data_IF_164186900789
#
_entry.id   IF_164186900789
#
_cell.length_a   1.000
_cell.length_b   1.000
_cell.length_c   1.000
_cell.angle_alpha   90.00
_cell.angle_beta   90.00
_cell.angle_gamma   90.00
#
_symmetry.space_group_name_H-M   'P 1'
#
loop_
_entity.id
_entity.type
_entity.pdbx_description
1 polymer ?
#
# COMPACT_ATOMS: atom_id res chain seq x y z
N UNK A 1 29.39 3.11 -17.00
CA UNK A 1 29.60 1.89 -17.12
C UNK A 1 27.92 1.08 -16.11
N UNK A 2 26.56 1.55 -17.26
CA UNK A 2 25.61 1.29 -16.52
C UNK A 2 25.27 -0.29 -16.83
N UNK A 3 25.47 -1.16 -15.46
CA UNK A 3 24.92 -2.27 -15.43
C UNK A 3 23.34 -2.34 -15.18
N UNK A 4 22.84 -3.08 -16.61
CA UNK A 4 21.54 -3.06 -16.45
C UNK A 4 21.00 -4.45 -15.69
N UNK A 5 20.24 -4.03 -14.42
CA UNK A 5 19.85 -4.96 -13.78
C UNK A 5 19.06 -5.90 -14.76
N UNK A 6 19.40 -6.99 -14.68
CA UNK A 6 18.39 -7.72 -15.23
C UNK A 6 17.15 -8.69 -14.28
N UNK A 7 15.85 -7.90 -14.42
CA UNK A 7 15.01 -7.67 -13.75
C UNK A 7 14.23 -9.09 -13.69
N UNK A 8 14.81 -10.31 -13.00
CA UNK A 8 14.20 -11.36 -12.76
C UNK A 8 12.99 -11.51 -12.50
N UNK A 9 11.73 -11.62 -13.26
CA UNK A 9 10.06 -11.70 -13.04
C UNK A 9 10.57 -13.32 -12.43
N UNK A 10 10.17 -12.89 -10.84
CA UNK A 10 9.53 -13.91 -10.21
C UNK A 10 8.29 -14.81 -10.11
N UNK A 11 7.34 -13.85 -10.50
CA UNK A 11 5.81 -14.35 -11.36
C UNK A 11 5.27 -14.47 -12.62
N UNK A 12 4.83 -15.71 -12.91
CA UNK A 12 4.23 -15.93 -14.61
C UNK A 12 3.10 -14.36 -14.47
N UNK A 13 3.47 -14.24 -15.67
CA UNK A 13 2.61 -13.12 -16.65
C UNK A 13 1.93 -13.41 -17.66
N UNK A 14 0.72 -14.01 -17.50
CA UNK A 14 0.33 -14.45 -18.58
C UNK A 14 -1.10 -13.30 -18.40
N UNK A 15 -0.94 -13.05 -19.69
CA UNK A 15 -2.48 -12.31 -19.84
C UNK A 15 -2.30 -11.03 -19.23
N UNK A 16 -1.09 -10.03 -19.02
CA UNK A 16 -1.98 -9.23 -17.81
C UNK A 16 -1.63 -7.77 -18.80
N UNK A 17 -2.47 -7.00 -18.09
CA UNK A 17 -2.67 -5.69 -18.77
C UNK A 17 -0.99 -5.01 -18.83
N UNK A 18 -0.86 -3.26 -19.53
CA UNK A 18 1.11 -2.84 -19.11
C UNK A 18 0.57 -2.62 -17.58
N UNK A 19 -0.76 -2.16 -17.18
CA UNK A 19 -0.75 -1.26 -16.19
C UNK A 19 -0.79 -3.04 -14.71
N UNK A 20 -1.51 -4.04 -14.94
CA UNK A 20 -1.46 -5.41 -13.83
C UNK A 20 0.27 -5.41 -13.92
N UNK A 21 1.10 -5.51 -14.92
CA UNK A 21 2.31 -5.75 -15.19
C UNK A 21 3.48 -4.82 -14.56
N UNK A 22 3.19 -3.37 -14.57
CA UNK A 22 3.71 -2.35 -13.66
C UNK A 22 3.64 -2.71 -12.13
N UNK A 23 2.31 -3.23 -12.01
CA UNK A 23 1.88 -2.74 -10.48
C UNK A 23 3.02 -4.36 -9.76
N UNK A 24 2.84 -5.11 -10.81
CA UNK A 24 3.68 -6.75 -10.21
C UNK A 24 4.72 -6.48 -10.20
N UNK A 25 5.72 -5.63 -10.92
CA UNK A 25 7.27 -5.32 -11.01
C UNK A 25 7.24 -4.66 -9.96
N UNK A 26 6.42 -3.58 -9.42
CA UNK A 26 6.82 -3.03 -8.17
C UNK A 26 6.20 -3.65 -6.78
N UNK A 27 5.55 -4.90 -6.48
CA UNK A 27 5.32 -5.88 -5.70
C UNK A 27 6.86 -6.58 -5.63
N UNK A 28 7.73 -7.42 -7.09
CA UNK A 28 8.95 -7.66 -6.91
C UNK A 28 9.87 -7.02 -6.65
N UNK A 29 10.46 -5.92 -7.09
CA UNK A 29 11.14 -4.82 -6.48
C UNK A 29 10.93 -4.87 -5.09
N UNK A 30 10.20 -4.97 -4.45
CA UNK A 30 10.24 -4.75 -2.54
C UNK A 30 9.89 -5.78 -1.96
N UNK A 31 10.14 -6.79 -2.30
CA UNK A 31 9.66 -8.49 -1.77
C UNK A 31 11.66 -8.46 -0.89
N UNK A 32 12.50 -8.72 -1.48
CA UNK A 32 13.79 -8.06 -0.37
C UNK A 32 13.41 -7.30 0.71
N UNK A 33 12.88 -6.61 0.84
CA UNK A 33 12.33 -5.24 1.62
C UNK A 33 11.08 -5.71 2.64
N UNK A 34 10.65 -6.93 2.47
CA UNK A 34 9.73 -7.41 3.40
C UNK A 34 9.61 -7.37 4.97
N UNK A 35 11.04 -7.15 5.27
CA UNK A 35 11.07 -7.11 6.67
C UNK A 35 11.12 -5.65 7.41
N UNK A 36 11.54 -4.43 6.51
CA UNK A 36 11.92 -3.07 6.77
C UNK A 36 10.76 -2.24 6.71
N UNK A 37 9.75 -3.11 5.74
CA UNK A 37 8.14 -2.24 5.05
C UNK A 37 7.23 -3.26 6.03
N UNK A 38 7.16 -4.51 7.06
CA UNK A 38 6.35 -4.77 7.52
C UNK A 38 5.79 -3.96 8.56
N UNK A 39 3.94 -4.24 8.31
CA UNK A 39 3.16 -3.17 9.39
C UNK A 39 2.94 -4.34 9.95
N UNK A 40 2.92 -3.91 11.74
CA UNK A 40 3.12 -4.66 12.60
C UNK A 40 1.21 -4.90 13.29
N UNK A 41 0.58 -3.90 12.81
CA UNK A 41 -0.69 -3.40 12.94
C UNK A 41 -1.94 -2.98 11.78
N UNK A 42 -3.22 -2.41 12.13
CA UNK A 42 -3.68 -2.03 10.80
C UNK A 42 -3.19 -0.36 10.54
N UNK A 43 -2.93 -0.59 9.20
CA UNK A 43 -2.73 0.72 8.91
C UNK A 43 -3.94 2.02 8.85
N UNK A 44 -3.67 3.46 9.07
CA UNK A 44 -4.78 4.40 9.28
C UNK A 44 -5.11 4.41 8.04
N UNK A 45 -5.64 5.27 8.05
CA UNK A 45 -6.49 5.82 6.13
C UNK A 45 -5.40 6.61 5.94
N UNK A 46 -5.13 7.81 6.74
CA UNK A 46 -4.01 8.82 6.11
C UNK A 46 -2.17 8.17 5.47
N UNK A 47 -2.07 7.23 6.53
CA UNK A 47 -0.62 6.47 6.06
C UNK A 47 -1.32 5.62 4.44
N UNK A 48 -2.59 4.93 5.16
CA UNK A 48 -2.69 4.12 3.11
C UNK A 48 -2.86 5.14 2.16
N UNK A 49 -3.66 6.00 2.54
CA UNK A 49 -3.99 7.05 0.90
C UNK A 49 -2.62 8.08 0.72
N UNK A 50 -1.46 8.18 1.50
CA UNK A 50 -0.15 8.47 1.11
C UNK A 50 0.47 8.18 -0.19
N UNK A 51 0.15 9.06 -1.28
CA UNK A 51 1.24 8.59 -2.25
C UNK A 51 2.47 7.93 -2.35
N UNK A 52 2.21 6.52 -2.99
CA UNK A 52 3.55 5.73 -3.29
C UNK A 52 3.85 5.17 -1.43
N UNK A 53 3.24 4.92 -0.59
CA UNK A 53 2.93 4.14 0.90
C UNK A 53 3.11 2.53 -0.18
N UNK A 54 3.95 1.88 0.41
CA UNK A 54 4.76 0.34 0.03
C UNK A 54 4.63 -0.26 1.73
N UNK A 55 3.91 -1.15 1.84
CA UNK A 55 3.96 -1.99 2.87
C UNK A 55 3.65 -3.59 3.36
N UNK A 56 3.92 -4.31 4.21
CA UNK A 56 3.60 -5.43 4.10
C UNK A 56 2.56 -5.80 5.58
N UNK A 57 2.22 -6.77 5.22
CA UNK A 57 0.96 -7.40 6.30
C UNK A 57 1.42 -8.75 6.41
N UNK A 58 1.35 -9.58 7.27
CA UNK A 58 1.14 -11.06 7.90
C UNK A 58 0.33 -11.63 8.05
N UNK A 59 -0.94 -11.32 7.33
CA UNK A 59 -2.34 -11.94 7.08
C UNK A 59 -2.60 -11.24 5.75
N UNK A 60 -3.58 -12.03 4.89
CA UNK A 60 -4.04 -11.14 4.29
C UNK A 60 -5.41 -10.46 4.57
N UNK A 61 -4.98 -9.21 3.11
CA UNK A 61 -6.06 -8.02 2.95
C UNK A 61 -7.01 -7.84 2.32
N UNK A 62 -8.71 -7.72 3.13
CA UNK A 62 -9.60 -7.76 2.18
C UNK A 62 -10.13 -6.43 2.10
N UNK A 63 -10.83 -5.97 1.22
CA UNK A 63 -11.25 -4.46 0.87
C UNK A 63 -11.75 -3.85 1.92
N UNK A 64 -12.79 -4.96 3.06
CA UNK A 64 -13.48 -4.21 4.03
C UNK A 64 -12.75 -3.79 5.00
N UNK A 65 -11.29 -4.71 5.08
CA UNK A 65 -10.18 -4.77 6.79
C UNK A 65 -9.57 -3.20 6.15
N UNK A 66 -9.55 -2.48 5.15
CA UNK A 66 -8.99 -1.29 4.18
C UNK A 66 -9.73 -0.19 5.12
N UNK A 67 -9.09 1.01 5.85
CA UNK A 67 -9.52 1.94 6.07
C UNK A 67 -10.24 3.08 4.49
N UNK A 68 -11.47 3.27 5.52
CA UNK A 68 -12.25 4.10 4.31
C UNK A 68 -12.23 5.34 4.67
N UNK A 69 -12.53 6.71 4.08
CA UNK A 69 -13.52 7.93 4.27
C UNK A 69 -15.08 7.30 4.66
N UNK A 70 -15.67 8.94 5.48
CA UNK A 70 -17.18 8.49 5.83
C UNK A 70 -17.73 8.75 4.26
N UNK A 71 -17.29 9.40 3.07
CA UNK A 71 -17.89 10.00 2.34
C UNK A 71 -17.71 9.66 1.25
N UNK A 72 -16.41 8.45 0.64
CA UNK A 72 -15.99 7.81 -0.09
C UNK A 72 -15.79 6.33 0.21
N UNK A 73 -15.85 5.21 -0.73
CA UNK A 73 -15.49 4.08 -0.74
C UNK A 73 -14.27 3.34 -1.51
N UNK A 74 -13.53 2.06 -0.95
CA UNK A 74 -12.54 1.58 -2.08
C UNK A 74 -13.78 0.70 -3.10
N UNK A 75 -13.73 1.06 -4.38
CA UNK A 75 -14.70 0.07 -5.26
C UNK A 75 -13.51 -0.44 -6.73
N UNK A 76 -13.43 -1.73 -5.70
CA UNK A 76 -12.35 -3.04 -6.36
C UNK A 76 -12.43 -3.13 -8.29
N UNK A 77 -11.66 -2.89 -8.84
CA UNK A 77 -12.01 -2.87 -10.58
C UNK A 77 -11.96 -4.59 -10.81
N UNK A 78 -13.02 -4.77 -12.02
CA UNK A 78 -13.91 -5.54 -12.12
C UNK A 78 -12.36 -7.25 -12.03
N UNK A 79 -10.96 -6.62 -12.19
CA UNK A 79 -9.73 -7.20 -12.91
C UNK A 79 -9.24 -8.01 -11.96
N UNK A 80 -9.57 -8.75 -10.54
CA UNK A 80 -8.86 -9.81 -9.87
C UNK A 80 -8.31 -10.64 -10.68
N UNK A 81 -6.58 -11.03 -10.93
CA UNK A 81 -5.77 -11.70 -11.17
C UNK A 81 -5.37 -12.48 -10.00
N UNK A 82 -5.22 -14.02 -10.60
CA UNK A 82 -4.27 -15.01 -10.05
C UNK A 82 -3.44 -14.98 -10.93
N UNK A 83 -1.88 -15.34 -10.26
CA UNK A 83 -0.56 -15.99 -11.15
C UNK A 83 -0.34 -16.70 -10.07
N UNK A 84 0.69 -17.42 -10.39
CA UNK A 84 1.91 -18.40 -9.66
C UNK A 84 3.68 -17.93 -9.76
N UNK A 85 4.02 -18.23 -8.82
CA UNK A 85 5.54 -18.03 -9.24
C UNK A 85 6.29 -19.04 -9.85
N UNK A 86 7.64 -18.88 -10.57
CA UNK A 86 8.01 -20.31 -11.33
C UNK A 86 8.26 -21.28 -10.79
N UNK A 87 8.22 -20.97 -9.71
CA UNK A 87 8.50 -22.36 -8.36
C UNK A 87 7.17 -23.29 -8.39
N UNK A 88 6.35 -22.21 -8.70
CA UNK A 88 4.62 -22.84 -7.47
C UNK A 88 4.79 -23.22 -6.41
N UNK A 89 5.45 -22.65 -5.43
CA UNK A 89 5.41 -21.90 -4.50
C UNK A 89 4.94 -21.53 -3.63
N UNK A 90 4.38 -20.27 -4.40
CA UNK A 90 3.25 -19.08 -4.29
C UNK A 90 2.16 -18.42 -5.12
N UNK A 91 1.40 -18.87 -4.57
CA UNK A 91 0.01 -18.41 -5.37
C UNK A 91 -0.21 -16.77 -4.85
N UNK A 92 -0.17 -15.85 -5.89
CA UNK A 92 -0.54 -14.52 -6.00
C UNK A 92 -1.64 -14.21 -6.67
N UNK A 93 -2.79 -13.34 -5.44
CA UNK A 93 -3.95 -13.54 -6.18
C UNK A 93 -3.79 -11.51 -5.76
N UNK A 94 -3.98 -10.53 -7.00
CA UNK A 94 -4.20 -9.10 -6.87
C UNK A 94 -5.16 -8.65 -7.90
N UNK A 95 -5.43 -7.25 -7.01
CA UNK A 95 -6.14 -6.15 -7.72
C UNK A 95 -6.56 -4.88 -7.85
N UNK A 96 -6.88 -4.29 -8.05
CA UNK A 96 -6.67 -2.37 -8.10
C UNK A 96 -7.65 -2.11 -7.14
N UNK A 97 -7.73 -1.30 -6.20
CA UNK A 97 -8.95 -0.26 -6.11
C UNK A 97 -8.47 1.01 -6.49
N UNK A 98 -9.98 2.09 -6.81
CA UNK A 98 -9.70 3.42 -7.14
C UNK A 98 -11.31 3.17 -5.80
N UNK A 99 -11.09 5.32 -5.25
CA UNK A 99 -12.00 5.74 -4.71
C UNK A 99 -13.20 5.85 -5.57
N UNK A 100 -15.13 5.63 -5.02
CA UNK A 100 -15.65 5.96 -5.40
C UNK A 100 -16.85 6.93 -4.36
N UNK A 101 -16.98 7.76 -5.12
CA UNK A 101 -18.15 8.86 -3.90
C UNK A 101 -19.01 7.71 -3.56
N UNK A 102 -19.42 8.09 -2.19
CA UNK A 102 -20.84 7.18 -1.67
C UNK A 102 -21.71 7.86 -2.20
N UNK A 103 -22.77 7.29 -2.37
CA UNK A 103 -24.50 7.65 -2.81
C UNK A 103 -24.88 8.68 -2.09
N UNK A 104 -24.52 8.85 -0.61
CA UNK A 104 -25.10 9.44 0.28
C UNK A 104 -24.86 11.33 0.60
N UNK A 105 -23.11 10.88 -0.13
CA UNK A 105 -22.50 12.24 -0.08
C UNK A 105 -21.92 12.93 -1.25
N UNK A 106 -22.48 14.03 -1.63
CA UNK A 106 -21.89 14.89 -2.83
C UNK A 106 -20.44 15.63 -2.52
N UNK A 107 -19.64 15.40 -1.85
CA UNK A 107 -18.50 15.68 -1.67
C UNK A 107 -17.23 14.81 -3.00
N UNK A 108 -16.57 15.20 -3.63
CA UNK A 108 -15.54 14.73 -4.68
C UNK A 108 -14.32 13.79 -3.66
N UNK A 109 -14.50 12.27 -4.26
CA UNK A 109 -13.77 10.88 -3.89
C UNK A 109 -12.32 11.95 -4.22
N UNK A 110 -11.23 11.11 -2.79
CA UNK A 110 -10.35 11.55 -3.75
C UNK A 110 -9.62 11.02 -4.48
N UNK A 111 -8.61 10.97 -4.88
CA UNK A 111 -8.18 10.56 -6.43
C UNK A 111 -7.27 9.25 -6.50
N UNK A 112 -7.66 8.51 -4.71
CA UNK A 112 -6.44 7.41 -4.69
C UNK A 112 -6.84 6.37 -5.48
N UNK A 113 -5.68 5.76 -5.58
CA UNK A 113 -5.33 4.32 -6.52
C UNK A 113 -4.93 3.46 -5.81
N UNK A 114 -5.30 2.06 -5.07
CA UNK A 114 -4.36 1.41 -4.63
C UNK A 114 -4.26 -0.13 -5.21
N UNK A 115 -3.18 -0.42 -5.08
CA UNK A 115 -3.24 -2.40 -5.10
C UNK A 115 -2.89 -3.27 -3.89
N UNK A 116 -3.61 -4.02 -4.25
CA UNK A 116 -3.64 -4.94 -3.27
C UNK A 116 -2.78 -6.36 -3.64
N UNK A 117 -2.05 -6.93 -3.22
CA UNK A 117 -1.59 -7.69 -3.77
C UNK A 117 -1.68 -8.76 -2.50
N UNK A 118 -2.21 -10.53 -2.44
CA UNK A 118 -2.05 -11.30 -1.07
C UNK A 118 -1.44 -12.49 -2.13
N UNK A 119 -0.51 -12.79 -1.11
CA UNK A 119 0.34 -14.40 -1.21
C UNK A 119 0.31 -15.30 -0.43
N UNK A 120 0.06 -16.40 -0.89
CA UNK A 120 -0.36 -17.72 -0.62
C UNK A 120 1.31 -18.50 -0.17
N UNK A 121 2.02 -18.61 0.60
CA UNK A 121 3.30 -19.32 0.55
C UNK A 121 2.94 -21.02 0.69
N UNK A 122 3.06 -22.10 -0.46
CA UNK A 122 3.08 -23.27 -0.12
C UNK A 122 4.45 -23.63 0.54
N UNK A 123 3.79 -25.05 1.21
CA UNK A 123 2.31 -26.17 1.34
C UNK A 123 1.81 -25.52 2.81
N UNK A 124 2.83 -24.25 3.56
CA UNK A 124 1.98 -24.19 4.49
C UNK A 124 0.92 -23.26 5.38
N UNK A 125 0.44 -22.60 3.53
CA UNK A 125 -0.59 -21.59 3.74
C UNK A 125 -0.29 -20.27 4.37
N UNK A 126 0.80 -19.92 4.46
CA UNK A 126 1.34 -18.33 5.14
C UNK A 126 1.13 -17.63 4.18
N UNK A 127 0.16 -16.85 4.95
CA UNK A 127 -1.19 -15.87 4.05
C UNK A 127 0.27 -14.46 4.34
N UNK A 128 0.61 -13.99 3.02
CA UNK A 128 1.29 -12.20 3.47
C UNK A 128 0.79 -11.76 2.01
N UNK A 129 0.23 -10.33 3.04
CA UNK A 129 -0.57 -8.87 2.03
C UNK A 129 0.98 -7.58 1.69
N UNK A 130 0.90 -7.84 0.13
CA UNK A 130 1.79 -6.16 0.03
C UNK A 130 0.61 -5.37 -0.30
N UNK A 131 0.48 -4.41 0.18
CA UNK A 131 -0.02 -3.33 -0.63
C UNK A 131 0.37 -2.16 -1.03
N UNK A 132 -0.03 -1.33 -2.25
CA UNK A 132 0.92 -0.32 -2.75
C UNK A 132 -0.21 0.74 -3.31
N UNK A 133 -0.07 1.82 -2.56
CA UNK A 133 -0.87 2.93 -2.92
C UNK A 133 -0.22 3.76 -4.29
N UNK A 134 -0.22 3.68 -5.55
CA UNK A 134 0.26 4.08 -6.84
C UNK A 134 -0.38 5.38 -6.75
N UNK A 135 -1.25 6.16 -6.27
CA UNK A 135 -2.21 7.34 -6.37
C UNK A 135 -2.51 7.83 -5.16
N UNK A 136 -2.11 9.10 -4.67
CA UNK A 136 -2.32 9.35 -3.15
C UNK A 136 -2.20 10.89 -2.88
N UNK A 137 -2.39 11.02 -1.92
CA UNK A 137 -2.30 12.11 -1.40
C UNK A 137 -0.82 12.26 -1.12
N UNK A 138 -0.23 13.94 -1.57
CA UNK A 138 1.01 14.04 -1.34
C UNK A 138 1.43 14.20 -0.03
N UNK A 139 2.65 13.44 0.63
CA UNK A 139 2.98 13.80 2.06
C UNK A 139 3.41 15.79 1.67
N UNK A 140 2.35 16.20 2.67
CA UNK A 140 2.51 17.44 3.06
C UNK A 140 3.51 17.78 3.70
N UNK A 141 4.98 17.57 3.09
CA UNK A 141 6.28 17.56 3.56
C UNK A 141 6.09 19.19 3.92
N UNK A 142 5.53 19.94 3.49
CA UNK A 142 5.50 21.39 3.91
C UNK A 142 4.80 21.97 5.18
N UNK A 143 3.95 21.18 5.82
CA UNK A 143 3.40 21.52 7.21
C UNK A 143 4.21 21.48 8.46
N UNK A 144 5.39 21.01 8.56
CA UNK A 144 5.92 21.06 9.92
C UNK A 144 7.09 22.62 9.85
N UNK A 145 7.18 23.68 8.88
CA UNK A 145 7.95 24.46 9.24
C UNK A 145 6.81 25.65 10.15
N UNK A 146 5.57 25.57 10.26
CA UNK A 146 5.36 26.32 10.99
C UNK A 146 4.13 25.73 12.23
N UNK A 147 5.19 24.54 12.78
CA UNK A 147 4.72 24.60 14.36
C UNK A 147 5.72 25.70 15.09
N UNK A 148 5.15 26.72 15.09
CA UNK A 148 5.38 27.87 16.27
C UNK A 148 6.06 27.67 17.41
N UNK A 149 7.52 27.10 17.62
CA UNK A 149 8.33 27.21 18.57
C UNK A 149 7.88 27.78 19.57
N UNK A 150 6.83 28.67 20.19
CA UNK A 150 6.15 28.98 21.01
C UNK A 150 5.03 28.14 21.62
N UNK A 151 4.21 27.36 21.01
CA UNK A 151 3.75 25.81 21.66
C UNK A 151 4.06 24.95 22.21
N UNK A 152 5.68 25.09 22.55
CA UNK A 152 6.40 24.04 23.21
C UNK A 152 6.68 24.29 24.82
N UNK A 153 6.47 25.92 24.67
CA UNK A 153 5.95 27.03 26.39
C UNK A 153 5.60 25.80 27.45
N UNK A 154 5.01 24.76 26.97
CA UNK A 154 4.43 23.74 28.21
C UNK A 154 5.76 22.53 28.70
N UNK A 155 6.49 22.48 27.51
CA UNK A 155 7.61 21.23 28.30
C UNK A 155 8.34 22.00 29.19
N UNK A 156 8.56 23.60 29.57
CA UNK A 156 9.61 23.92 30.06
C UNK A 156 8.61 23.94 31.89
N UNK A 157 7.27 23.86 31.57
CA UNK A 157 6.44 23.80 32.69
C UNK A 157 6.96 22.31 33.31
N UNK A 158 7.12 21.27 32.48
CA UNK A 158 7.18 19.74 32.81
C UNK A 158 8.67 18.96 33.60
N UNK A 159 9.39 19.76 32.98
CA UNK A 159 10.93 19.70 33.00
C UNK A 159 11.58 20.96 33.56
N UNK A 160 11.61 21.61 35.05
CA UNK A 160 12.58 22.70 35.06
C UNK A 160 13.86 22.37 35.56
N UNK A 161 14.70 22.48 34.55
CA UNK A 161 15.95 22.42 34.44
C UNK A 161 16.55 22.71 35.72
N UNK A 162 16.74 21.69 36.42
CA UNK A 162 17.49 21.91 38.08
C UNK A 162 18.73 22.72 37.72
#
# INVERSE_FOLDING_TARGET
>A
FSCGFILIHMFQRPKLSREQSKALTVLEENLSNIKELTEQSMVCLNVLSTQDYKGFFFRKVNTPDLPRGDTWLWNQSRSRKQVKDYTGNINLSFYKLNTRSSQNHASIAPNNKIWVFNLTILPNNKEIAFVWCERGQEKNVDSFSALDISDLTFLNEIFPSS
#
